data_IF_246691100430
#
_entry.id   IF_246691100430
#
_cell.length_a   1.000
_cell.length_b   1.000
_cell.length_c   1.000
_cell.angle_alpha   90.00
_cell.angle_beta   90.00
_cell.angle_gamma   90.00
#
_symmetry.space_group_name_H-M   'P 1'
#
loop_
_entity.id
_entity.type
_entity.pdbx_description
1 polymer ?
#
# COMPACT_ATOMS: atom_id res chain seq x y z
N UNK A 1 8.14 -18.25 23.78
CA UNK A 1 7.29 -17.93 22.71
C UNK A 1 8.08 -16.85 21.27
N UNK A 2 9.03 -17.53 20.37
CA UNK A 2 9.82 -17.46 19.51
C UNK A 2 9.15 -16.59 18.40
N UNK A 3 9.08 -15.46 18.54
CA UNK A 3 8.66 -13.84 17.53
C UNK A 3 9.63 -14.06 16.32
N UNK A 4 9.38 -15.02 15.31
CA UNK A 4 10.31 -15.14 14.13
C UNK A 4 9.54 -13.88 13.38
N UNK A 5 10.33 -12.40 13.71
CA UNK A 5 10.36 -11.50 13.04
C UNK A 5 10.69 -11.88 11.49
N UNK A 6 10.11 -12.30 10.55
CA UNK A 6 9.99 -12.36 9.24
C UNK A 6 10.05 -11.03 8.45
N UNK A 7 10.82 -10.54 8.85
CA UNK A 7 11.60 -9.41 8.11
C UNK A 7 12.32 -10.03 6.36
N UNK A 8 11.92 -9.54 5.23
CA UNK A 8 12.23 -9.46 4.19
C UNK A 8 11.04 -10.05 2.71
N UNK A 9 9.59 -9.73 3.20
CA UNK A 9 8.69 -9.45 1.90
C UNK A 9 8.64 -7.74 1.53
N UNK A 10 9.24 -7.44 0.89
CA UNK A 10 8.66 -5.94 -0.01
C UNK A 10 7.14 -6.49 0.33
N UNK A 11 6.42 -6.42 1.04
CA UNK A 11 5.29 -6.32 1.00
C UNK A 11 4.42 -5.09 0.64
N UNK A 12 4.60 -4.79 -0.68
CA UNK A 12 3.61 -3.75 -1.37
C UNK A 12 2.12 -3.42 -0.14
N UNK A 13 2.19 -2.64 0.17
CA UNK A 13 0.77 -3.05 1.28
C UNK A 13 0.06 -1.37 0.74
N UNK A 14 -1.28 -1.29 0.94
CA UNK A 14 -2.05 -0.51 0.81
C UNK A 14 -1.65 0.81 2.00
N UNK A 15 -1.35 1.77 0.96
CA UNK A 15 -0.84 3.07 2.69
C UNK A 15 -2.32 3.65 3.35
N UNK A 16 -3.42 3.19 2.82
CA UNK A 16 -4.36 3.60 3.14
C UNK A 16 -4.97 2.26 3.96
N UNK A 17 -5.17 0.89 3.98
CA UNK A 17 -5.66 -0.20 4.90
C UNK A 17 -4.76 -1.00 5.02
N UNK A 18 -3.21 -0.94 4.52
CA UNK A 18 -2.76 -1.92 5.35
C UNK A 18 -2.53 -4.00 4.63
N UNK A 19 -3.61 -3.49 3.59
CA UNK A 19 -4.26 -4.66 2.28
C UNK A 19 -2.88 -5.16 1.84
N UNK A 20 -2.38 -6.48 1.50
CA UNK A 20 -1.15 -6.75 0.76
C UNK A 20 -1.65 -6.74 -0.38
N UNK A 21 -0.92 -5.97 -1.44
CA UNK A 21 -0.92 -5.48 -2.92
C UNK A 21 -0.12 -6.43 -3.58
N UNK A 22 -0.45 -7.14 -4.61
CA UNK A 22 0.31 -7.68 -5.93
C UNK A 22 0.48 -7.22 -6.98
N UNK A 23 1.78 -6.85 -7.60
CA UNK A 23 1.97 -6.05 -9.08
C UNK A 23 0.71 -6.39 -10.02
N UNK A 24 -0.61 -7.09 -9.76
CA UNK A 24 -1.17 -7.42 -10.47
C UNK A 24 -2.79 -6.64 -9.91
N UNK A 25 -2.76 -5.93 -8.49
CA UNK A 25 -3.96 -5.56 -8.29
C UNK A 25 -3.17 -4.16 -7.74
N UNK A 26 -2.02 -4.00 -7.50
CA UNK A 26 -1.76 -2.30 -7.90
C UNK A 26 -2.10 -1.04 -8.09
N UNK A 27 -2.84 -0.53 -7.36
CA UNK A 27 -3.36 0.64 -7.95
C UNK A 27 -2.69 1.77 -7.88
N UNK A 28 -1.86 2.45 -8.54
CA UNK A 28 -0.92 3.75 -8.06
C UNK A 28 -1.84 5.00 -8.71
N UNK A 29 -1.69 5.84 -7.78
CA UNK A 29 -2.08 7.24 -8.18
C UNK A 29 -1.17 8.08 -7.68
N UNK A 30 -0.67 9.46 -7.82
CA UNK A 30 0.13 10.44 -7.85
C UNK A 30 -1.25 11.63 -7.08
N UNK A 31 -0.36 11.77 -5.68
CA UNK A 31 -0.84 12.53 -4.86
C UNK A 31 0.58 13.54 -4.33
N UNK A 32 0.23 15.05 -4.39
CA UNK A 32 1.47 15.81 -4.49
C UNK A 32 2.58 15.81 -5.09
N UNK A 33 2.34 15.29 -5.82
CA UNK A 33 3.57 14.55 -7.10
C UNK A 33 4.68 13.33 -6.09
N UNK A 34 3.65 12.64 -5.47
CA UNK A 34 4.26 11.18 -5.43
C UNK A 34 3.31 10.37 -5.76
N UNK A 35 4.31 9.27 -6.07
CA UNK A 35 3.10 7.86 -6.75
C UNK A 35 2.86 7.30 -5.03
N UNK A 36 2.00 7.21 -4.90
CA UNK A 36 1.30 6.13 -3.78
C UNK A 36 0.28 4.80 -4.16
N UNK A 37 0.35 3.96 -3.59
CA UNK A 37 -0.19 2.53 -3.83
C UNK A 37 -0.72 1.93 -2.94
N UNK A 38 -2.31 2.08 -3.93
CA UNK A 38 -3.26 0.92 -3.20
C UNK A 38 -4.25 0.20 -3.52
N UNK A 39 -5.09 -0.77 -2.71
CA UNK A 39 -5.87 -1.86 -3.01
C UNK A 39 -6.48 -1.69 -4.46
N UNK A 40 -7.43 -0.28 -4.19
CA UNK A 40 -8.33 0.27 -5.26
C UNK A 40 -8.40 1.77 -5.18
N UNK A 41 -8.92 2.54 -6.08
CA UNK A 41 -9.35 3.60 -6.61
C UNK A 41 -9.96 4.42 -5.13
N UNK A 42 -10.88 3.67 -4.30
CA UNK A 42 -11.48 3.93 -2.86
C UNK A 42 -10.38 4.25 -2.09
N UNK A 43 -9.28 3.35 -1.88
CA UNK A 43 -8.52 3.96 -1.29
C UNK A 43 -7.31 4.98 -1.38
N UNK A 44 -7.50 5.17 -2.96
CA UNK A 44 -6.41 6.25 -3.25
C UNK A 44 -7.51 7.67 -2.95
N UNK A 45 -8.47 7.20 -3.26
CA UNK A 45 -9.25 8.30 -2.78
C UNK A 45 -9.73 9.01 -1.62
N UNK A 46 -9.62 8.12 -0.54
CA UNK A 46 -9.91 8.33 0.79
C UNK A 46 -8.34 8.93 1.51
N UNK A 47 -7.27 8.24 0.54
CA UNK A 47 -5.98 8.83 1.01
C UNK A 47 -6.20 10.35 1.07
N UNK A 48 -5.97 11.06 2.13
CA UNK A 48 -6.10 12.40 2.38
C UNK A 48 -4.35 12.77 2.20
N UNK A 49 -3.83 12.45 1.51
CA UNK A 49 -2.08 13.06 1.38
C UNK A 49 -1.89 14.25 1.90
N UNK A 50 -1.25 14.33 3.12
CA UNK A 50 -0.82 15.72 3.76
C UNK A 50 0.42 16.16 3.22
#
# INVERSE_FOLDING_TARGET
MKLRMNLNNIDLKCENCGRELTEDNIYVRVINGKEHYFCCSHCADAYKGE
#
